data_IF_164009496429
#
_entry.id   IF_164009496429
#
_cell.length_a   1.000
_cell.length_b   1.000
_cell.length_c   1.000
_cell.angle_alpha   90.00
_cell.angle_beta   90.00
_cell.angle_gamma   90.00
#
_symmetry.space_group_name_H-M   'P 1'
#
loop_
_entity.id
_entity.type
_entity.pdbx_description
1 polymer ?
#
# COMPACT_ATOMS: atom_id res chain seq x y z
N UNK A 1 0.14 11.64 -17.60
CA UNK A 1 -0.62 9.99 -17.37
C UNK A 1 -1.21 9.66 -18.57
N UNK A 2 -0.88 8.56 -19.07
CA UNK A 2 -1.78 7.89 -20.42
C UNK A 2 -3.12 7.09 -19.62
N UNK A 3 -4.44 7.86 -20.01
CA UNK A 3 -5.60 7.42 -19.32
C UNK A 3 -5.82 5.97 -18.97
N UNK A 4 -4.91 5.26 -19.84
CA UNK A 4 -4.84 3.65 -19.28
C UNK A 4 -4.54 3.67 -18.09
N UNK A 5 -3.42 3.72 -18.24
CA UNK A 5 -2.67 3.54 -16.87
C UNK A 5 -3.46 4.20 -15.56
N UNK A 6 -3.95 5.27 -15.48
CA UNK A 6 -4.41 5.87 -14.53
C UNK A 6 -6.09 5.16 -14.46
N UNK A 7 -6.79 4.38 -15.08
CA UNK A 7 -7.95 3.37 -14.81
C UNK A 7 -7.22 2.51 -14.39
N UNK A 8 -6.26 1.65 -14.67
CA UNK A 8 -5.69 0.30 -13.80
C UNK A 8 -5.35 0.36 -12.70
N UNK A 9 -4.33 1.71 -12.29
CA UNK A 9 -4.24 1.91 -10.93
C UNK A 9 -5.39 2.63 -10.08
N UNK A 10 -6.58 2.89 -10.87
CA UNK A 10 -7.71 3.05 -10.45
C UNK A 10 -8.64 2.00 -9.89
N UNK A 11 -8.63 1.19 -10.74
CA UNK A 11 -9.59 -0.20 -10.55
C UNK A 11 -8.45 -0.47 -9.27
N UNK A 12 -7.89 -1.08 -9.72
CA UNK A 12 -6.96 -2.14 -8.76
C UNK A 12 -6.71 -1.41 -7.04
N UNK A 13 -6.17 -0.24 -7.13
CA UNK A 13 -6.38 0.49 -5.49
C UNK A 13 -7.78 0.53 -5.06
N UNK A 14 -9.04 0.57 -5.92
CA UNK A 14 -10.40 0.45 -5.41
C UNK A 14 -10.30 -0.58 -4.33
N UNK A 15 -9.90 -1.95 -5.88
CA UNK A 15 -9.77 -3.69 -5.66
C UNK A 15 -9.12 -3.78 -3.94
N UNK A 16 -7.91 -3.25 -3.74
CA UNK A 16 -7.19 -3.22 -2.80
C UNK A 16 -7.87 -2.44 -1.47
N UNK A 17 -8.41 -1.50 -1.36
CA UNK A 17 -9.14 -1.18 -0.57
C UNK A 17 -10.37 -2.25 0.01
N UNK A 18 -11.13 -2.15 -0.62
CA UNK A 18 -12.34 -3.56 -0.55
C UNK A 18 -11.94 -4.53 -0.12
N UNK A 19 -10.38 -5.25 -0.48
CA UNK A 19 -9.43 -6.63 0.01
C UNK A 19 -9.52 -5.61 1.61
N UNK A 20 -8.97 -4.83 1.84
CA UNK A 20 -8.41 -4.28 3.39
C UNK A 20 -9.93 -4.37 4.46
N UNK A 21 -10.82 -3.51 3.50
CA UNK A 21 -11.95 -3.72 4.20
C UNK A 21 -12.82 -4.78 4.66
N UNK A 22 -12.19 -5.62 3.51
CA UNK A 22 -13.08 -7.09 4.02
C UNK A 22 -12.27 -7.96 5.48
N UNK A 23 -11.85 -7.10 5.81
CA UNK A 23 -10.80 -8.59 7.27
C UNK A 23 -11.95 -7.68 8.30
N UNK A 24 -12.50 -8.88 9.12
CA UNK A 24 -13.65 -8.57 9.76
C UNK A 24 -12.71 -8.33 11.05
N UNK A 25 -11.36 -8.53 11.49
CA UNK A 25 -10.72 -7.99 12.48
C UNK A 25 -9.85 -7.43 12.26
N UNK A 26 -9.11 -6.54 13.11
CA UNK A 26 -7.84 -5.44 12.80
C UNK A 26 -6.93 -6.18 13.04
N UNK A 27 -6.92 -6.99 14.14
CA UNK A 27 -5.74 -7.74 14.30
C UNK A 27 -5.37 -9.10 13.39
N UNK A 28 -6.14 -9.24 12.24
CA UNK A 28 -5.77 -10.35 11.66
C UNK A 28 -5.25 -9.79 10.44
N UNK A 29 -5.64 -8.38 9.66
CA UNK A 29 -4.82 -7.70 9.01
C UNK A 29 -3.10 -7.55 9.01
N UNK A 30 -3.03 -7.40 10.75
CA UNK A 30 -1.52 -7.35 10.99
C UNK A 30 -0.49 -8.96 11.28
N UNK A 31 -1.17 -9.58 11.00
CA UNK A 31 -0.85 -10.86 11.36
C UNK A 31 -0.31 -11.42 10.22
N UNK A 32 0.53 -12.56 10.33
CA UNK A 32 1.14 -13.22 9.10
C UNK A 32 0.83 -15.32 10.01
N UNK A 33 1.18 -15.71 8.15
CA UNK A 33 0.09 -17.09 8.72
C UNK A 33 1.04 -18.40 7.69
N UNK A 34 1.66 -18.95 8.64
CA UNK A 34 2.74 -20.37 7.95
C UNK A 34 3.66 -19.76 7.71
N UNK A 35 4.00 -19.81 6.28
CA UNK A 35 5.35 -19.00 6.21
C UNK A 35 5.48 -17.86 4.90
N UNK A 36 4.04 -17.02 5.16
CA UNK A 36 4.63 -15.97 4.79
C UNK A 36 5.10 -14.69 5.96
N UNK A 37 5.88 -13.93 5.38
CA UNK A 37 6.91 -12.92 6.25
C UNK A 37 6.31 -11.54 6.52
N UNK A 38 5.38 -11.06 5.49
CA UNK A 38 4.80 -9.75 5.88
C UNK A 38 3.34 -9.74 6.10
N UNK A 39 2.22 -9.41 7.06
CA UNK A 39 1.29 -9.14 6.88
C UNK A 39 0.69 -8.48 6.07
N UNK A 40 -0.55 -8.34 5.42
CA UNK A 40 -1.11 -7.93 4.54
C UNK A 40 -1.20 -6.29 4.79
N UNK A 41 -1.39 -5.45 5.69
CA UNK A 41 -1.62 -4.47 6.54
C UNK A 41 -0.02 -3.75 6.40
N UNK A 42 0.71 -4.48 6.56
CA UNK A 42 2.93 -4.18 5.97
C UNK A 42 2.94 -3.95 4.42
N UNK A 43 1.94 -4.93 3.37
CA UNK A 43 1.89 -4.75 2.26
C UNK A 43 1.57 -3.69 1.44
N UNK A 44 0.16 -3.27 2.47
CA UNK A 44 -0.23 -1.97 2.26
C UNK A 44 0.59 -0.62 2.68
N UNK A 45 0.98 -0.78 3.70
CA UNK A 45 1.99 0.53 3.86
C UNK A 45 3.20 0.44 3.00
N UNK A 46 3.71 -0.97 2.44
CA UNK A 46 4.55 -0.52 1.51
C UNK A 46 4.16 -0.57 -0.13
N UNK A 47 2.94 -0.51 -0.22
CA UNK A 47 2.50 -0.19 -1.39
C UNK A 47 1.83 1.33 -1.45
N UNK A 48 1.25 1.87 -0.39
CA UNK A 48 1.45 3.29 -0.31
C UNK A 48 2.57 4.18 -0.12
N UNK A 49 3.49 3.68 0.39
CA UNK A 49 4.69 4.42 0.37
C UNK A 49 5.66 4.64 -0.65
N UNK A 50 5.71 3.61 -1.81
CA UNK A 50 5.78 3.46 -2.79
C UNK A 50 5.49 4.10 -3.85
N UNK A 51 3.57 4.32 -3.74
CA UNK A 51 2.80 5.52 -4.62
C UNK A 51 3.04 6.61 -3.83
N UNK A 52 3.40 7.14 -2.92
CA UNK A 52 3.94 8.42 -2.23
C UNK A 52 4.90 8.70 -2.66
N UNK A 53 6.13 7.83 -2.71
CA UNK A 53 7.34 8.33 -3.23
C UNK A 53 7.34 8.67 -5.10
N UNK A 54 6.88 7.70 -5.61
CA UNK A 54 7.12 7.58 -7.08
C UNK A 54 6.38 8.47 -8.46
N UNK A 55 4.67 8.59 -7.44
CA UNK A 55 3.76 9.30 -8.08
C UNK A 55 3.97 10.55 -7.49
N UNK A 56 3.86 10.78 -5.96
CA UNK A 56 3.91 12.16 -5.07
C UNK A 56 5.05 12.93 -5.39
N UNK A 57 6.15 12.12 -4.75
CA UNK A 57 7.04 13.17 -4.75
C UNK A 57 8.15 13.07 -5.79
N UNK A 58 8.06 12.14 -6.78
CA UNK A 58 9.25 12.20 -7.94
C UNK A 58 8.59 12.76 -9.26
N UNK A 59 6.95 12.32 -9.01
CA UNK A 59 6.05 13.02 -11.05
C UNK A 59 5.10 14.23 -9.82
N UNK A 60 4.74 14.72 -9.10
CA UNK A 60 3.77 15.63 -8.02
C UNK A 60 4.56 16.04 -7.41
N UNK A 61 5.96 16.47 -7.32
CA UNK A 61 6.66 17.25 -6.80
C UNK A 61 6.41 17.37 -5.28
N UNK A 62 5.76 16.54 -4.32
CA UNK A 62 5.47 17.00 -3.29
C UNK A 62 6.22 16.42 -2.10
N UNK A 63 6.51 16.89 -0.80
CA UNK A 63 7.21 17.23 0.01
C UNK A 63 7.29 15.59 0.72
N UNK A 64 6.89 14.54 -0.13
CA UNK A 64 6.73 12.95 0.77
C UNK A 64 8.19 12.61 0.95
N UNK A 65 8.65 12.37 2.35
CA UNK A 65 9.98 11.70 2.40
C UNK A 65 9.31 10.30 2.86
N UNK A 66 9.84 9.24 2.16
CA UNK A 66 9.49 7.51 2.09
C UNK A 66 10.69 6.88 3.23
N UNK A 67 9.40 6.61 4.42
CA UNK A 67 10.66 5.63 5.28
C UNK A 67 10.38 4.54 5.16
N UNK A 68 11.06 3.59 4.27
CA UNK A 68 10.76 2.37 3.67
C UNK A 68 11.17 1.36 5.17
N UNK A 69 11.66 1.44 6.05
CA UNK A 69 12.20 1.14 7.23
C UNK A 69 10.65 0.51 7.94
N UNK A 70 9.98 2.10 7.97
CA UNK A 70 8.51 1.73 8.91
C UNK A 70 7.75 0.84 8.34
N UNK A 71 7.36 1.48 6.82
CA UNK A 71 6.55 0.24 6.09
C UNK A 71 6.60 -1.01 6.76
N UNK A 72 7.47 -1.63 7.04
CA UNK A 72 7.67 -3.48 7.11
C UNK A 72 8.08 -3.47 9.02
N UNK A 73 7.97 -2.75 9.71
CA UNK A 73 8.14 -2.33 10.83
C UNK A 73 6.96 -1.98 11.82
N UNK A 74 6.62 -0.80 11.21
CA UNK A 74 4.65 -0.87 12.18
C UNK A 74 3.96 -1.70 11.70
N UNK A 75 3.31 -2.14 12.96
CA UNK A 75 1.97 -3.13 13.18
C UNK A 75 1.04 -2.27 13.89
#
# INVERSE_FOLDING_TARGET
MNDFLTQCYTRDLRQLITEIHSFLEEGTLWSTTGSIRNSSGNLVLHLAGGLNHLIGHLLGQTNYQRDRNREFSEK
#
